data_IF_547776147407
#
_entry.id   IF_547776147407
#
_cell.length_a   1.000
_cell.length_b   1.000
_cell.length_c   1.000
_cell.angle_alpha   90.00
_cell.angle_beta   90.00
_cell.angle_gamma   90.00
#
_symmetry.space_group_name_H-M   'P 1'
#
loop_
_entity.id
_entity.type
_entity.pdbx_description
1 polymer ?
#
# COMPACT_ATOMS: atom_id res chain seq x y z
N UNK A 1 -6.88 19.22 8.14
CA UNK A 1 -6.54 19.81 8.80
C UNK A 1 -6.16 21.49 8.73
N UNK A 2 -6.59 22.45 9.68
CA UNK A 2 -6.56 23.66 9.52
C UNK A 2 -7.78 24.18 8.23
N UNK A 3 -8.74 23.84 8.17
CA UNK A 3 -9.64 23.83 6.88
C UNK A 3 -9.17 23.57 5.80
N UNK A 4 -8.34 22.88 5.60
CA UNK A 4 -8.00 21.76 4.46
C UNK A 4 -8.65 20.02 4.48
N UNK A 5 -9.16 20.12 3.24
CA UNK A 5 -9.76 18.75 3.22
C UNK A 5 -9.02 17.81 3.05
N UNK A 6 -8.94 16.48 3.37
CA UNK A 6 -8.57 15.29 3.60
C UNK A 6 -9.55 14.11 3.48
N UNK A 7 -9.22 13.25 2.56
CA UNK A 7 -10.08 12.33 2.12
C UNK A 7 -9.39 11.18 2.36
N UNK A 8 -9.49 9.78 3.05
CA UNK A 8 -8.59 8.54 3.40
C UNK A 8 -9.87 7.72 2.74
N UNK A 9 -9.86 6.75 1.96
CA UNK A 9 -10.39 5.65 1.23
C UNK A 9 -9.35 4.16 1.15
N UNK A 10 -10.19 2.97 1.24
CA UNK A 10 -9.20 1.98 1.24
C UNK A 10 -10.07 0.88 0.37
N UNK A 11 -9.43 -0.36 -0.46
CA UNK A 11 -9.56 -0.89 -1.56
C UNK A 11 -9.02 -2.47 -0.20
N UNK A 12 -9.66 -3.47 -0.86
CA UNK A 12 -9.45 -4.72 0.27
C UNK A 12 -8.50 -5.25 -0.69
N UNK A 13 -7.58 -6.04 -0.19
CA UNK A 13 -7.17 -7.16 -0.72
C UNK A 13 -7.57 -8.30 -1.55
N UNK A 14 -7.54 -8.14 -2.80
CA UNK A 14 -7.74 -9.00 -3.90
C UNK A 14 -7.97 -10.65 -3.76
N UNK A 15 -6.61 -11.00 -2.76
CA UNK A 15 -6.68 -12.54 -2.22
C UNK A 15 -7.59 -12.22 -1.12
N UNK A 16 -7.66 -11.39 -0.47
CA UNK A 16 -8.78 -11.18 0.62
C UNK A 16 -10.07 -12.09 0.75
N UNK A 17 -10.46 -12.32 2.02
CA UNK A 17 -11.62 -13.07 2.35
C UNK A 17 -11.43 -14.98 1.74
N UNK A 18 -11.76 -15.62 2.52
CA UNK A 18 -11.93 -16.70 2.77
C UNK A 18 -13.78 -16.71 2.28
N UNK A 19 -14.01 -17.38 1.48
CA UNK A 19 -15.77 -17.45 0.62
C UNK A 19 -16.42 -18.13 2.12
N UNK A 20 -15.96 -19.39 2.69
CA UNK A 20 -16.96 -19.56 4.07
C UNK A 20 -17.31 -18.34 4.83
N UNK A 21 -16.87 -16.87 4.99
CA UNK A 21 -17.36 -15.80 5.83
C UNK A 21 -18.32 -14.86 4.77
N UNK A 22 -18.05 -14.78 3.77
CA UNK A 22 -18.88 -14.14 2.63
C UNK A 22 -19.86 -14.42 2.13
N UNK A 23 -20.99 -13.12 2.10
CA UNK A 23 -22.41 -13.33 1.77
C UNK A 23 -21.85 -13.31 0.13
N UNK A 24 -22.97 -13.84 -1.02
CA UNK A 24 -22.64 -13.82 -2.33
C UNK A 24 -22.81 -12.45 -2.55
N UNK A 25 -23.57 -11.44 -2.09
CA UNK A 25 -23.79 -9.79 -2.18
C UNK A 25 -22.99 -8.81 -1.94
N UNK A 26 -21.76 -9.46 -1.04
CA UNK A 26 -21.26 -8.16 -0.95
C UNK A 26 -19.55 -8.21 -1.38
N UNK A 27 -19.08 -8.66 -2.70
CA UNK A 27 -17.72 -8.70 -3.58
C UNK A 27 -17.91 -7.77 -4.56
N UNK A 28 -17.80 -6.77 -4.41
CA UNK A 28 -17.48 -5.19 -5.09
C UNK A 28 -15.87 -6.04 -5.57
N UNK A 29 -15.61 -6.32 -7.10
CA UNK A 29 -14.31 -6.35 -7.27
C UNK A 29 -13.35 -4.98 -6.55
N UNK A 30 -12.06 -5.45 -6.79
CA UNK A 30 -11.10 -4.75 -6.40
C UNK A 30 -11.23 -3.21 -7.02
N UNK A 31 -11.38 -3.78 -8.61
CA UNK A 31 -11.26 -2.83 -9.37
C UNK A 31 -12.48 -1.68 -9.09
N UNK A 32 -13.53 -2.41 -8.81
CA UNK A 32 -14.52 -1.26 -8.49
C UNK A 32 -14.77 -0.56 -7.67
N UNK A 33 -13.96 -1.07 -6.25
CA UNK A 33 -13.62 -0.30 -4.91
C UNK A 33 -12.05 0.97 -5.14
N UNK A 34 -11.82 0.39 -6.09
CA UNK A 34 -10.37 1.59 -6.77
C UNK A 34 -11.55 2.60 -7.51
N UNK A 35 -12.26 2.15 -8.42
CA UNK A 35 -13.29 3.77 -9.21
C UNK A 35 -13.70 3.99 -8.20
N UNK A 36 -14.51 3.72 -7.67
CA UNK A 36 -15.42 4.21 -6.41
C UNK A 36 -14.72 5.27 -5.39
N UNK A 37 -13.32 4.65 -5.04
CA UNK A 37 -12.87 5.67 -4.71
C UNK A 37 -11.83 6.65 -5.05
N UNK A 38 -11.57 6.63 -6.32
CA UNK A 38 -11.06 7.63 -7.39
C UNK A 38 -12.04 8.93 -7.60
N UNK A 39 -13.21 8.39 -7.54
CA UNK A 39 -14.34 9.19 -7.84
C UNK A 39 -14.82 9.98 -6.48
N UNK A 40 -13.78 9.93 -5.67
CA UNK A 40 -13.92 11.10 -4.38
C UNK A 40 -12.80 11.82 -4.30
N UNK A 41 -11.60 11.70 -5.28
CA UNK A 41 -10.56 12.29 -5.74
C UNK A 41 -10.81 13.48 -5.94
N UNK A 42 -10.04 15.08 -5.98
CA UNK A 42 -10.45 16.36 -6.23
C UNK A 42 -9.14 17.34 -5.62
N UNK A 43 -8.55 17.78 -7.21
CA UNK A 43 -7.51 18.19 -7.02
C UNK A 43 -7.38 19.35 -5.48
N UNK A 44 -8.52 19.97 -5.03
CA UNK A 44 -8.41 20.54 -3.79
C UNK A 44 -8.50 19.91 -2.08
N UNK A 45 -8.51 18.95 -2.58
CA UNK A 45 -8.80 17.42 -1.21
C UNK A 45 -7.40 16.54 -1.32
N UNK A 46 -6.82 17.08 -0.16
CA UNK A 46 -5.66 15.63 -0.26
C UNK A 46 -6.09 14.55 -0.01
N UNK A 47 -5.90 13.67 -0.71
CA UNK A 47 -6.72 12.03 -1.05
C UNK A 47 -5.35 11.16 -0.77
N UNK A 48 -5.78 10.21 -0.05
CA UNK A 48 -4.96 9.40 0.87
C UNK A 48 -5.68 7.83 0.31
N UNK A 49 -5.12 7.12 -0.57
CA UNK A 49 -5.61 5.37 -0.75
C UNK A 49 -5.09 4.59 0.45
N UNK A 50 -5.56 3.40 0.61
CA UNK A 50 -5.42 2.77 1.69
C UNK A 50 -5.00 1.34 0.88
N UNK A 51 -4.08 0.76 0.18
CA UNK A 51 -4.49 -0.25 -0.02
C UNK A 51 -3.47 -1.77 0.17
N UNK A 52 -4.02 -3.15 0.61
CA UNK A 52 -2.69 -3.96 0.17
C UNK A 52 -1.43 -4.30 -0.28
N UNK A 53 -1.54 -4.21 -1.44
CA UNK A 53 -0.59 -4.79 -2.86
C UNK A 53 -0.21 -3.72 -3.16
N UNK A 54 1.63 -3.46 -3.36
CA UNK A 54 1.89 -2.27 -3.60
C UNK A 54 2.99 -2.97 -4.76
N UNK A 55 2.59 -3.91 -5.24
CA UNK A 55 2.93 -4.98 -6.76
C UNK A 55 1.81 -3.61 -8.09
N UNK A 56 0.35 -3.68 -7.70
CA UNK A 56 -0.31 -2.90 -8.11
C UNK A 56 -0.09 -1.09 -9.01
N UNK A 57 1.18 -1.04 -9.18
CA UNK A 57 1.69 0.17 -9.46
C UNK A 57 1.32 1.08 -10.33
N UNK A 58 0.58 0.66 -11.57
CA UNK A 58 0.07 0.62 -12.75
C UNK A 58 -1.41 1.19 -12.53
N UNK A 59 -2.23 0.81 -11.65
CA UNK A 59 -3.57 1.07 -10.94
C UNK A 59 -3.10 2.46 -10.05
N UNK A 60 -1.79 2.77 -9.21
CA UNK A 60 -1.58 3.61 -8.30
C UNK A 60 -1.20 4.89 -9.29
N UNK A 61 -0.53 4.87 -10.26
CA UNK A 61 0.22 6.23 -10.99
C UNK A 61 -1.08 6.85 -11.85
N UNK A 62 -0.72 8.06 -11.71
CA UNK A 62 -1.91 8.77 -12.13
C UNK A 62 -3.74 8.61 -11.62
N UNK A 63 -3.93 7.94 -10.29
CA UNK A 63 -5.23 7.42 -9.63
C UNK A 63 -5.67 8.43 -9.18
N UNK A 64 -5.35 9.69 -8.93
CA UNK A 64 -5.70 11.18 -8.58
C UNK A 64 -5.66 11.00 -6.81
N UNK A 65 -4.96 10.04 -6.60
CA UNK A 65 -4.56 9.93 -4.78
C UNK A 65 -2.88 10.60 -4.85
N UNK A 66 -2.74 11.05 -3.76
CA UNK A 66 -1.68 12.06 -3.06
C UNK A 66 -0.52 11.48 -2.83
N UNK A 67 -1.48 10.28 -2.14
CA UNK A 67 -0.44 9.14 -1.27
C UNK A 67 -1.13 7.75 -1.00
N UNK A 68 -0.55 6.91 -1.62
CA UNK A 68 -1.25 5.60 -1.62
C UNK A 68 -0.18 5.07 -0.03
N UNK A 69 -0.53 4.11 0.56
CA UNK A 69 -0.30 3.27 2.14
C UNK A 69 -0.44 2.10 1.59
N UNK A 70 0.74 1.43 1.60
CA UNK A 70 0.95 -0.17 0.75
C UNK A 70 1.35 -1.44 1.93
N UNK A 71 1.24 -2.29 2.15
CA UNK A 71 1.74 -3.45 2.99
C UNK A 71 2.05 -4.60 1.96
N UNK A 72 2.00 -5.77 2.47
CA UNK A 72 2.01 -7.55 1.59
C UNK A 72 3.64 -7.67 1.51
N UNK A 73 4.60 -6.81 1.02
CA UNK A 73 5.50 -7.23 0.64
C UNK A 73 6.83 -7.83 1.83
N UNK A 74 6.31 -7.59 3.17
CA UNK A 74 7.05 -7.92 4.16
C UNK A 74 8.32 -7.45 4.50
N UNK A 75 8.82 -6.30 3.38
CA UNK A 75 10.04 -6.08 3.37
C UNK A 75 10.96 -7.12 2.90
N UNK A 76 10.50 -7.85 1.72
CA UNK A 76 11.01 -9.06 1.62
C UNK A 76 11.76 -10.11 2.32
N UNK A 77 11.44 -10.00 3.39
CA UNK A 77 11.43 -11.02 3.97
C UNK A 77 13.39 -11.04 5.12
N UNK A 78 13.94 -10.78 3.74
CA UNK A 78 15.49 -10.76 4.16
C UNK A 78 16.01 -9.57 3.61
N UNK A 79 16.42 -8.32 3.76
CA UNK A 79 17.43 -7.55 3.10
C UNK A 79 18.70 -7.54 3.26
N UNK A 80 19.81 -6.61 2.76
CA UNK A 80 20.70 -6.51 2.75
C UNK A 80 21.04 -4.44 2.98
N UNK A 81 21.01 -3.79 3.52
CA UNK A 81 20.99 -2.53 3.61
C UNK A 81 22.10 -2.01 2.77
N UNK A 82 21.54 -1.26 1.96
CA UNK A 82 22.10 -0.55 0.82
C UNK A 82 22.80 -1.88 -0.53
N UNK A 83 22.06 -2.74 -0.70
CA UNK A 83 22.11 -3.81 -1.32
C UNK A 83 21.33 -4.19 -1.67
N UNK A 84 19.88 -5.04 -1.18
CA UNK A 84 19.49 -5.80 -1.74
C UNK A 84 17.91 -4.60 -1.04
N UNK A 85 16.47 -4.72 -1.41
CA UNK A 85 15.45 -4.10 -1.04
C UNK A 85 14.56 -5.11 -0.06
N UNK A 86 15.07 -6.33 -0.80
CA UNK A 86 14.29 -7.76 -0.03
C UNK A 86 14.56 -9.37 -1.28
N UNK A 87 14.75 -10.29 -0.54
CA UNK A 87 15.16 -11.29 -1.10
C UNK A 87 13.76 -11.77 -1.52
N UNK A 88 12.64 -11.37 -1.48
CA UNK A 88 11.37 -12.37 -1.45
C UNK A 88 10.16 -11.74 -1.09
N UNK A 89 9.21 -11.66 -2.18
CA UNK A 89 8.31 -10.91 -1.57
C UNK A 89 6.59 -11.83 -2.28
N UNK A 90 6.24 -11.94 -1.57
CA UNK A 90 4.12 -12.27 -2.42
C UNK A 90 4.30 -11.45 -3.90
N UNK A 91 3.85 -12.07 -4.29
CA UNK A 91 3.36 -11.07 -6.24
C UNK A 91 4.42 -10.70 -6.80
N UNK A 92 5.71 -10.51 -6.07
CA UNK A 92 6.65 -10.01 -6.85
C UNK A 92 7.51 -11.10 -7.00
N UNK A 93 7.58 -12.19 -6.52
CA UNK A 93 9.00 -13.24 -6.19
C UNK A 93 10.14 -12.54 -6.13
N UNK A 94 11.46 -13.35 -6.93
CA UNK A 94 12.58 -12.66 -6.07
C UNK A 94 13.04 -11.33 -6.23
N UNK A 95 13.70 -10.65 -5.53
CA UNK A 95 14.54 -9.39 -5.74
C UNK A 95 13.48 -8.30 -5.94
N UNK A 96 12.26 -8.09 -5.09
CA UNK A 96 10.94 -7.09 -5.29
C UNK A 96 11.67 -6.17 -5.09
N UNK A 97 11.12 -5.43 -6.41
CA UNK A 97 11.30 -3.72 -6.84
C UNK A 97 10.38 -3.02 -5.33
N UNK A 98 9.60 -3.43 -5.00
CA UNK A 98 8.80 -2.70 -3.94
C UNK A 98 8.55 -3.23 -2.90
N UNK A 99 9.55 -3.65 -2.09
CA UNK A 99 9.46 -4.39 -0.49
C UNK A 99 9.36 -3.41 0.45
N UNK A 100 9.28 -2.60 0.45
CA UNK A 100 9.33 -1.37 1.47
C UNK A 100 9.73 -0.07 1.51
N UNK A 101 9.71 1.18 1.63
CA UNK A 101 10.06 2.63 1.50
C UNK A 101 9.07 3.18 1.04
N UNK A 102 9.49 4.46 0.34
CA UNK A 102 9.25 5.48 -0.07
C UNK A 102 9.49 5.56 -1.88
N UNK A 103 8.47 5.23 -2.88
CA UNK A 103 8.13 5.66 -4.56
C UNK A 103 7.70 6.75 -4.37
N UNK A 104 8.01 7.57 -5.36
CA UNK A 104 7.02 8.41 -6.69
C UNK A 104 6.75 7.86 -7.84
N UNK A 105 5.76 7.92 -7.76
CA UNK A 105 4.58 7.42 -8.96
C UNK A 105 3.83 8.62 -9.69
N UNK A 106 4.69 9.54 -10.73
CA UNK A 106 4.20 10.59 -11.10
C UNK A 106 4.26 11.50 -10.07
N UNK A 107 2.88 12.05 -9.94
CA UNK A 107 2.53 12.95 -8.56
C UNK A 107 1.72 12.52 -7.21
N UNK A 108 2.17 11.22 -7.84
CA UNK A 108 1.39 9.95 -6.37
C UNK A 108 2.60 9.61 -5.71
N UNK A 109 2.63 10.04 -3.94
CA UNK A 109 3.68 9.33 -3.34
C UNK A 109 2.96 7.79 -3.32
N UNK A 110 4.17 6.57 -2.88
CA UNK A 110 3.42 5.61 -2.42
C UNK A 110 4.77 5.15 -1.06
N UNK A 111 3.75 4.65 -0.27
CA UNK A 111 4.24 4.65 1.10
C UNK A 111 4.17 3.11 1.46
N UNK A 112 5.28 1.95 1.25
CA UNK A 112 5.34 0.62 1.75
C UNK A 112 5.79 -0.01 2.93
N UNK A 113 4.83 -0.29 3.55
CA UNK A 113 5.75 -0.66 5.14
C UNK A 113 5.85 -1.99 4.96
N UNK A 114 7.29 -2.35 5.64
CA UNK A 114 7.76 -3.53 6.10
C UNK A 114 6.73 -4.23 6.86
N UNK A 115 6.14 -3.60 7.07
CA UNK A 115 4.38 -4.70 8.21
C UNK A 115 5.50 -4.53 9.64
N UNK A 116 4.51 -5.12 10.51
CA UNK A 116 4.57 -5.71 12.24
C UNK A 116 4.68 -7.41 12.25
N UNK A 117 4.13 -7.93 10.73
CA UNK A 117 4.03 -9.26 11.19
C UNK A 117 5.26 -9.98 10.65
N UNK A 118 5.44 -11.44 11.91
CA UNK A 118 6.51 -12.43 11.83
C UNK A 118 5.67 -13.50 11.32
N UNK A 119 5.70 -13.97 10.22
CA UNK A 119 5.31 -14.95 8.99
C UNK A 119 5.67 -16.13 9.69
N UNK A 120 4.79 -16.79 10.62
CA UNK A 120 5.60 -18.15 11.41
C UNK A 120 6.55 -19.36 9.78
N UNK A 121 7.77 -19.53 9.99
CA UNK A 121 8.58 -19.89 9.61
C UNK A 121 9.13 -19.18 8.13
N UNK A 122 9.02 -18.45 8.19
CA UNK A 122 9.93 -17.42 7.60
C UNK A 122 10.58 -16.60 8.03
N UNK A 123 12.18 -16.35 8.52
CA UNK A 123 12.83 -15.24 9.22
C UNK A 123 12.89 -14.03 8.81
N UNK A 124 12.57 -13.46 9.36
CA UNK A 124 12.95 -11.78 9.05
C UNK A 124 14.65 -11.88 9.17
N UNK A 125 15.44 -11.28 8.32
CA UNK A 125 17.09 -10.97 8.08
C UNK A 125 17.63 -9.48 7.72
N UNK A 126 17.95 -8.58 8.60
CA UNK A 126 18.16 -7.49 8.41
C UNK A 126 16.72 -6.84 7.50
N UNK A 127 15.53 -7.36 8.63
CA UNK A 127 14.42 -6.70 7.96
C UNK A 127 13.48 -6.72 9.42
N UNK A 128 13.91 -5.45 10.39
CA UNK A 128 13.11 -5.74 11.72
C UNK A 128 11.44 -5.57 10.91
N UNK A 129 10.66 -5.57 12.31
CA UNK A 129 9.19 -5.05 12.15
C UNK A 129 9.08 -3.63 12.04
N UNK A 130 8.32 -3.10 11.43
CA UNK A 130 8.07 -1.61 10.88
C UNK A 130 6.43 -0.98 11.45
N UNK A 131 7.15 0.04 11.97
CA UNK A 131 5.70 0.67 12.09
C UNK A 131 6.23 2.12 11.39
N UNK A 132 5.72 2.85 10.21
CA UNK A 132 5.22 4.22 9.68
C UNK A 132 4.81 4.72 10.30
N UNK A 133 5.18 5.97 10.57
CA UNK A 133 4.81 7.11 11.19
C UNK A 133 4.77 8.55 9.69
N UNK A 134 3.06 8.83 9.73
CA UNK A 134 3.34 9.84 8.48
C UNK A 134 2.80 11.43 9.02
N UNK A 135 3.72 12.76 8.61
CA UNK A 135 3.20 13.34 9.31
C UNK A 135 3.07 14.65 7.80
N UNK A 136 1.43 14.62 8.25
CA UNK A 136 0.76 15.49 7.16
C UNK A 136 0.93 17.23 7.21
N UNK A 137 1.73 17.89 6.46
CA UNK A 137 1.64 19.44 6.50
C UNK A 137 0.80 20.03 5.53
N UNK A 138 -0.08 21.36 6.41
CA UNK A 138 -0.90 21.97 5.80
C UNK A 138 0.23 22.82 4.68
N UNK A 139 -0.65 23.39 3.43
CA UNK A 139 -0.18 24.15 2.69
C UNK A 139 -0.03 25.54 3.53
N UNK A 140 0.73 26.19 3.02
CA UNK A 140 0.66 27.42 3.97
C UNK A 140 -0.32 28.88 2.64
#
# INVERSE_FOLDING_TARGET
MNGQKLSICGVDDPDGFDPVYAEASAFSSWQDELESCQKTTNPSIYSILLSHRPELIEEYTNSGFDLVLAGHAHGGQIRIPGVLNGLYAPDQGFFPKYAGGQYQLGETTMIVSCGLSLKKGIPRIFNPPELVVIDLEPIQ
#
